data_IF_199242938640
#
_entry.id   IF_199242938640
#
_cell.length_a   1.000
_cell.length_b   1.000
_cell.length_c   1.000
_cell.angle_alpha   90.00
_cell.angle_beta   90.00
_cell.angle_gamma   90.00
#
_symmetry.space_group_name_H-M   'P 1'
#
loop_
_entity.id
_entity.type
_entity.pdbx_description
1 polymer ?
#
# COMPACT_ATOMS: atom_id res chain seq x y z
N UNK A 1 14.79 7.78 -25.75
CA UNK A 1 13.29 7.45 -25.09
C UNK A 1 13.78 5.79 -24.85
N UNK A 2 12.81 5.44 -23.52
CA UNK A 2 12.27 4.07 -23.00
C UNK A 2 10.85 3.99 -23.18
N UNK A 3 10.77 3.19 -23.57
CA UNK A 3 9.40 3.01 -23.28
C UNK A 3 8.90 1.55 -22.64
N UNK A 4 7.94 1.89 -22.13
CA UNK A 4 7.95 0.55 -21.08
C UNK A 4 6.48 0.01 -21.71
N UNK A 5 6.47 -1.50 -21.96
CA UNK A 5 5.34 -2.39 -22.32
C UNK A 5 5.17 -3.54 -21.66
N UNK A 6 4.28 -4.20 -21.25
CA UNK A 6 3.30 -5.56 -20.72
C UNK A 6 3.18 -6.53 -22.09
N UNK A 7 4.25 -7.75 -22.14
CA UNK A 7 4.09 -8.89 -22.86
C UNK A 7 2.55 -9.43 -22.45
N UNK A 8 1.71 -9.20 -23.67
CA UNK A 8 0.19 -9.52 -23.57
C UNK A 8 0.21 -11.12 -25.14
N UNK A 9 0.29 -12.25 -24.20
CA UNK A 9 0.08 -13.07 -25.69
C UNK A 9 1.24 -13.35 -26.51
N UNK A 10 2.38 -12.56 -25.92
CA UNK A 10 3.73 -13.01 -26.80
C UNK A 10 4.02 -11.43 -27.37
N UNK A 11 3.14 -10.43 -27.52
CA UNK A 11 3.24 -8.90 -27.77
C UNK A 11 3.36 -8.07 -27.13
N UNK A 12 4.56 -7.38 -27.16
CA UNK A 12 4.60 -6.09 -25.97
C UNK A 12 3.53 -5.07 -26.57
N UNK A 13 3.00 -4.44 -25.33
CA UNK A 13 1.77 -3.82 -25.19
C UNK A 13 2.58 -2.53 -25.00
N UNK A 14 2.12 -1.32 -25.42
CA UNK A 14 2.99 -0.24 -24.82
C UNK A 14 2.03 0.36 -23.79
N UNK A 15 2.30 0.83 -22.76
CA UNK A 15 1.78 1.11 -21.61
C UNK A 15 0.97 2.83 -21.47
N UNK A 16 1.78 2.64 -22.11
CA UNK A 16 0.85 4.82 -22.21
C UNK A 16 1.19 5.31 -23.66
N UNK A 17 0.52 4.35 -24.82
CA UNK A 17 0.31 4.59 -26.10
C UNK A 17 1.67 5.59 -26.97
N UNK A 18 2.66 5.25 -27.12
CA UNK A 18 3.96 5.45 -27.62
C UNK A 18 3.69 4.93 -29.15
N UNK A 19 3.63 5.82 -30.53
CA UNK A 19 2.75 6.13 -31.54
C UNK A 19 4.27 5.91 -31.93
N UNK A 20 5.01 4.77 -32.41
CA UNK A 20 6.29 3.87 -32.83
C UNK A 20 6.11 3.64 -34.24
N UNK A 21 7.19 4.48 -35.44
CA UNK A 21 6.54 4.18 -36.48
C UNK A 21 6.74 2.93 -37.15
N UNK A 22 5.49 2.48 -38.35
CA UNK A 22 6.00 0.91 -38.34
C UNK A 22 7.29 1.23 -39.25
N UNK A 23 7.86 -0.42 -39.10
CA UNK A 23 9.42 -0.87 -39.83
C UNK A 23 10.74 -0.13 -38.63
N UNK A 24 10.00 0.34 -37.14
CA UNK A 24 10.84 0.86 -36.29
C UNK A 24 11.36 -0.64 -35.71
N UNK A 25 12.62 -1.35 -35.95
CA UNK A 25 13.69 -1.63 -34.92
C UNK A 25 13.39 -1.93 -33.51
N UNK A 26 13.24 -2.47 -32.45
CA UNK A 26 13.19 -2.14 -31.01
C UNK A 26 14.03 -3.46 -30.53
N UNK A 27 14.58 -2.90 -29.85
CA UNK A 27 15.12 -4.07 -28.67
C UNK A 27 14.39 -4.12 -27.47
N UNK A 28 14.39 -5.20 -27.26
CA UNK A 28 13.24 -5.69 -25.90
C UNK A 28 14.33 -5.95 -24.39
N UNK A 29 14.22 -5.35 -23.79
CA UNK A 29 14.99 -5.25 -22.52
C UNK A 29 13.90 -6.01 -21.30
N UNK A 30 14.10 -7.29 -20.67
CA UNK A 30 13.53 -7.32 -19.33
C UNK A 30 13.86 -5.97 -18.54
N UNK A 31 12.87 -5.48 -18.16
CA UNK A 31 13.06 -4.38 -16.69
C UNK A 31 12.60 -5.81 -15.53
N UNK A 32 13.65 -6.03 -14.69
CA UNK A 32 13.89 -6.30 -13.51
C UNK A 32 12.28 -5.49 -12.86
N UNK A 33 11.58 -6.74 -11.83
CA UNK A 33 10.92 -5.75 -11.65
C UNK A 33 11.73 -5.33 -10.06
N UNK A 34 11.89 -3.61 -10.49
CA UNK A 34 12.50 -2.82 -9.21
C UNK A 34 11.19 -3.48 -8.09
N UNK A 35 12.13 -3.84 -6.97
CA UNK A 35 11.48 -4.41 -5.89
C UNK A 35 10.00 -4.61 -5.66
N UNK A 36 9.26 -5.97 -5.92
CA UNK A 36 7.94 -5.84 -5.53
C UNK A 36 7.42 -4.44 -4.33
N UNK A 37 6.74 -3.80 -4.16
CA UNK A 37 6.70 -2.47 -3.60
C UNK A 37 6.27 -2.95 -2.40
N UNK A 38 7.38 -2.43 -1.51
CA UNK A 38 7.75 -2.46 0.26
C UNK A 38 5.82 -2.77 0.66
N UNK A 39 5.55 -3.83 0.77
CA UNK A 39 4.16 -4.16 0.57
C UNK A 39 4.46 -5.76 0.97
N UNK A 40 5.07 -6.72 1.51
CA UNK A 40 5.02 -7.69 1.80
C UNK A 40 5.30 -7.84 3.47
N UNK A 41 4.47 -6.89 4.18
CA UNK A 41 4.74 -7.14 5.03
C UNK A 41 3.20 -6.33 5.48
N UNK A 42 2.63 -6.33 6.50
CA UNK A 42 1.24 -5.93 6.90
C UNK A 42 1.52 -4.09 6.71
N UNK A 43 0.52 -3.31 6.18
CA UNK A 43 0.87 -1.76 7.09
C UNK A 43 0.55 -1.97 8.21
N UNK A 44 0.96 -0.51 8.39
CA UNK A 44 0.90 0.25 9.80
C UNK A 44 -0.36 0.07 10.50
N UNK A 45 -1.55 0.03 9.58
CA UNK A 45 -2.96 -0.04 9.65
C UNK A 45 -3.48 -1.39 10.05
N UNK A 46 -2.45 -2.16 9.41
CA UNK A 46 -3.16 -3.53 9.56
C UNK A 46 -2.55 -4.22 11.31
N UNK A 47 -1.41 -4.15 11.35
CA UNK A 47 -0.71 -3.79 12.85
C UNK A 47 -1.62 -3.35 13.83
N UNK A 48 -2.09 -2.02 13.75
CA UNK A 48 -3.02 -1.23 14.53
C UNK A 48 -4.11 -2.37 15.04
N UNK A 49 -4.65 -2.98 14.16
CA UNK A 49 -6.42 -3.92 14.17
C UNK A 49 -6.08 -4.53 15.00
N UNK A 50 -4.90 -5.76 14.69
CA UNK A 50 -4.34 -6.26 16.13
C UNK A 50 -4.64 -5.39 17.29
N UNK A 51 -4.47 -4.33 17.84
CA UNK A 51 -4.67 -3.77 19.13
C UNK A 51 -6.27 -3.44 19.44
N UNK A 52 -7.13 -3.86 18.32
CA UNK A 52 -8.37 -3.40 18.69
C UNK A 52 -8.81 -4.42 19.30
N UNK A 53 -9.58 -3.88 20.47
CA UNK A 53 -10.38 -5.08 21.30
C UNK A 53 -10.02 -5.84 21.91
N UNK A 54 -8.48 -5.72 22.19
CA UNK A 54 -7.37 -6.05 23.43
C UNK A 54 -7.86 -6.15 24.52
N UNK A 55 -8.46 -5.39 25.15
CA UNK A 55 -9.25 -5.01 27.10
C UNK A 55 -10.71 -4.87 26.63
N UNK A 56 -11.21 -6.20 27.48
CA UNK A 56 -12.34 -5.79 27.67
C UNK A 56 -13.14 -5.09 28.51
N UNK A 57 -14.22 -5.16 28.89
CA UNK A 57 -14.67 -3.86 30.15
C UNK A 57 -14.45 -2.79 30.05
N UNK A 58 -14.24 -2.01 29.14
CA UNK A 58 -13.38 -0.81 29.03
C UNK A 58 -15.07 0.18 29.15
N UNK A 59 -15.23 1.28 29.80
CA UNK A 59 -15.92 1.99 29.89
C UNK A 59 -16.10 3.07 28.50
N UNK A 60 -17.24 3.23 28.05
CA UNK A 60 -17.72 3.57 26.70
C UNK A 60 -17.23 5.03 26.18
N UNK A 61 -16.89 5.66 27.73
CA UNK A 61 -16.40 7.29 27.34
C UNK A 61 -14.58 7.31 27.62
N UNK A 62 -14.07 6.12 27.91
CA UNK A 62 -12.14 5.77 28.30
C UNK A 62 -11.41 7.17 27.41
N UNK A 63 -11.89 6.36 25.96
CA UNK A 63 -11.13 7.80 24.96
C UNK A 63 -11.29 9.18 25.34
N UNK A 64 -12.53 9.51 26.00
CA UNK A 64 -12.43 10.97 25.87
C UNK A 64 -11.72 11.18 27.59
N UNK A 65 -12.19 10.30 28.75
CA UNK A 65 -11.91 10.36 30.21
C UNK A 65 -10.48 9.90 30.62
N UNK A 66 -9.61 9.50 29.94
CA UNK A 66 -8.55 8.70 29.61
C UNK A 66 -8.10 8.89 31.44
N UNK A 67 -7.78 10.04 31.75
CA UNK A 67 -7.52 10.77 32.98
C UNK A 67 -7.80 10.47 33.74
N UNK A 68 -9.14 10.54 33.65
CA UNK A 68 -10.39 10.15 34.96
C UNK A 68 -9.94 9.31 35.55
N UNK A 69 -9.69 7.85 34.52
CA UNK A 69 -10.10 6.39 34.77
C UNK A 69 -7.99 5.68 34.81
N UNK A 70 -7.74 6.32 34.27
CA UNK A 70 -6.11 6.46 34.74
C UNK A 70 -5.22 6.78 35.64
N UNK A 71 -5.75 8.21 36.43
CA UNK A 71 -5.10 8.29 37.20
C UNK A 71 -6.01 9.53 37.80
N UNK A 72 -7.66 9.38 38.00
CA UNK A 72 -8.37 9.71 39.20
C UNK A 72 -9.19 10.84 38.91
N UNK A 73 -8.52 11.80 37.96
CA UNK A 73 -8.95 13.15 37.62
C UNK A 73 -10.41 13.20 37.51
N UNK A 74 -11.27 14.04 37.78
CA UNK A 74 -12.73 14.74 37.43
C UNK A 74 -12.87 14.29 36.14
N UNK A 75 -14.22 13.86 35.60
CA UNK A 75 -14.54 13.70 34.11
C UNK A 75 -14.47 15.22 33.47
N UNK A 76 -14.19 15.44 32.24
CA UNK A 76 -14.15 15.99 31.52
C UNK A 76 -15.85 16.30 30.54
#
# INVERSE_FOLDING_TARGET
MVYHGRVQKGVVVLINGGDLPEGTEVRVEPVEPSTPPQSAGPSFADELIELTGTIDDLPPDFSFNHDHYIHGQPKR
#
